data_IF_076848742038
#
_entry.id   IF_076848742038
#
_cell.length_a   1.000
_cell.length_b   1.000
_cell.length_c   1.000
_cell.angle_alpha   90.00
_cell.angle_beta   90.00
_cell.angle_gamma   90.00
#
_symmetry.space_group_name_H-M   'P 1'
#
loop_
_entity.id
_entity.type
_entity.pdbx_description
1 polymer ?
#
# COMPACT_ATOMS: atom_id res chain seq x y z
N UNK A 1 -8.05 -2.98 7.48
CA UNK A 1 -7.69 -1.86 7.33
C UNK A 1 -6.99 -1.91 5.61
N UNK A 2 -6.61 -0.42 5.34
CA UNK A 2 -6.57 0.37 3.71
C UNK A 2 -4.58 0.15 4.14
N UNK A 3 -4.34 0.10 3.08
CA UNK A 3 -2.00 0.13 3.01
C UNK A 3 -2.21 0.73 1.88
N UNK A 4 -1.57 1.91 1.22
CA UNK A 4 -1.29 2.53 0.10
C UNK A 4 0.05 2.11 -0.47
N UNK A 5 0.43 1.34 -1.54
CA UNK A 5 1.72 0.71 -1.66
C UNK A 5 1.98 1.69 -2.96
N UNK A 6 3.65 2.25 -2.68
CA UNK A 6 4.35 2.25 -4.07
C UNK A 6 4.63 1.82 -4.66
N UNK A 7 4.66 1.36 -5.86
CA UNK A 7 5.32 0.18 -6.30
C UNK A 7 6.12 0.66 -7.17
N UNK A 8 7.63 0.54 -7.00
CA UNK A 8 9.07 0.92 -7.52
C UNK A 8 9.19 0.22 -8.99
N UNK A 9 8.43 -1.50 -9.11
CA UNK A 9 8.94 -2.29 -10.20
C UNK A 9 8.28 -1.61 -11.29
N UNK A 10 6.63 -1.59 -11.21
CA UNK A 10 6.43 -1.10 -11.73
C UNK A 10 5.36 0.05 -12.22
N UNK A 11 5.54 0.85 -11.12
CA UNK A 11 5.51 2.40 -11.36
C UNK A 11 3.96 2.77 -11.00
N UNK A 12 3.38 2.01 -10.19
CA UNK A 12 1.88 2.39 -9.52
C UNK A 12 1.91 2.57 -8.06
N UNK A 13 0.80 2.97 -7.93
CA UNK A 13 0.40 3.40 -6.73
C UNK A 13 -0.88 2.65 -6.16
N UNK A 14 -0.98 1.46 -5.20
CA UNK A 14 -1.82 0.42 -5.11
C UNK A 14 -2.58 0.57 -3.84
N UNK A 15 -4.04 0.66 -3.62
CA UNK A 15 -4.95 0.92 -2.62
C UNK A 15 -5.49 -0.64 -2.62
N UNK A 16 -4.47 -1.10 -1.14
CA UNK A 16 -5.34 -2.68 -1.04
C UNK A 16 -5.86 -2.37 0.19
N UNK A 17 -6.73 -3.59 0.55
CA UNK A 17 -7.34 -3.71 1.83
C UNK A 17 -6.80 -4.97 2.74
N UNK A 18 -6.78 -5.00 3.91
CA UNK A 18 -5.60 -5.64 4.34
C UNK A 18 -6.79 -6.00 5.38
N UNK A 19 -7.27 -7.75 6.10
CA UNK A 19 -7.64 -8.03 6.88
C UNK A 19 -6.91 -7.45 8.47
N UNK A 20 -8.61 -7.05 9.36
CA UNK A 20 -8.06 -6.36 10.40
C UNK A 20 -7.02 -7.26 11.55
N UNK A 21 -7.19 -8.35 11.26
CA UNK A 21 -7.06 -9.44 12.11
C UNK A 21 -5.80 -10.44 11.73
N UNK A 22 -4.76 -9.38 10.98
CA UNK A 22 -3.28 -9.98 10.56
C UNK A 22 -2.43 -9.61 11.87
N UNK A 23 -1.59 -10.42 11.62
CA UNK A 23 -0.07 -10.09 13.01
C UNK A 23 0.68 -8.82 12.23
N UNK A 24 1.72 -9.84 10.97
CA UNK A 24 2.06 -8.48 10.30
C UNK A 24 1.74 -8.05 9.29
N UNK A 25 1.57 -6.85 8.86
CA UNK A 25 1.05 -6.39 7.20
C UNK A 25 2.19 -6.72 6.09
N UNK A 26 3.47 -6.38 6.94
CA UNK A 26 4.37 -6.73 5.90
C UNK A 26 4.76 -8.54 5.44
N UNK A 27 4.21 -9.21 5.98
CA UNK A 27 4.26 -10.86 5.68
C UNK A 27 2.90 -10.92 4.90
N UNK A 28 1.77 -10.07 5.37
CA UNK A 28 0.53 -10.14 4.24
C UNK A 28 0.97 -9.18 2.47
N UNK A 29 1.73 -8.40 2.30
CA UNK A 29 1.67 -7.41 1.55
C UNK A 29 2.54 -9.13 0.73
N UNK A 30 3.94 -9.17 1.30
CA UNK A 30 4.98 -10.05 0.34
C UNK A 30 4.42 -11.32 0.23
N UNK A 31 4.06 -12.20 1.07
CA UNK A 31 3.75 -13.82 1.21
C UNK A 31 2.17 -13.89 0.67
N UNK A 32 0.83 -13.21 0.84
CA UNK A 32 0.00 -13.33 0.09
C UNK A 32 -0.05 -12.61 -0.87
N UNK A 33 -0.11 -11.46 -0.93
CA UNK A 33 -0.41 -10.17 -1.78
C UNK A 33 0.65 -10.58 -2.94
N UNK A 34 1.79 -11.29 -2.83
CA UNK A 34 3.29 -11.25 -3.88
C UNK A 34 3.86 -10.01 -4.28
N UNK A 35 4.29 -9.05 -3.26
CA UNK A 35 5.06 -7.85 -3.78
C UNK A 35 6.32 -8.14 -3.02
N UNK A 36 6.88 -7.40 -3.53
CA UNK A 36 8.03 -7.34 -3.41
C UNK A 36 8.98 -6.42 -2.54
N UNK A 37 9.34 -6.46 -1.22
CA UNK A 37 10.07 -5.69 -0.55
C UNK A 37 11.38 -5.11 -1.15
N UNK A 38 11.77 -5.38 -2.25
CA UNK A 38 13.23 -4.27 -2.59
C UNK A 38 12.26 -3.42 -3.49
N UNK A 39 11.10 -3.43 -3.79
CA UNK A 39 10.60 -2.80 -5.14
C UNK A 39 9.08 -2.19 -4.47
N UNK A 40 8.84 -1.92 -3.23
CA UNK A 40 7.29 -1.23 -2.60
C UNK A 40 8.20 -0.26 -1.60
N UNK A 41 7.28 0.75 -1.34
CA UNK A 41 7.06 1.16 -0.17
C UNK A 41 5.63 1.22 0.49
N UNK A 42 5.17 1.18 1.54
CA UNK A 42 3.85 1.08 2.29
C UNK A 42 3.48 1.96 3.15
N UNK A 43 2.43 2.42 2.96
CA UNK A 43 1.70 2.77 4.86
C UNK A 43 0.53 2.33 5.24
N UNK A 44 0.11 1.99 6.28
CA UNK A 44 -1.09 2.22 6.69
C UNK A 44 -2.05 3.24 6.51
N UNK A 45 -3.22 3.01 6.38
CA UNK A 45 -3.68 4.78 6.34
C UNK A 45 -5.79 4.51 6.64
N UNK A 46 -6.06 5.33 7.15
CA UNK A 46 -7.03 5.20 7.87
C UNK A 46 -7.91 5.16 6.04
N UNK A 47 -9.26 4.33 6.46
CA UNK A 47 -10.32 4.17 5.15
C UNK A 47 -10.26 5.58 4.56
N UNK A 48 -10.51 5.84 3.32
CA UNK A 48 -10.51 7.27 2.81
C UNK A 48 -9.81 8.44 2.99
N UNK A 49 -8.53 8.28 3.59
CA UNK A 49 -7.73 9.14 3.86
C UNK A 49 -6.71 9.43 2.63
N UNK A 50 -7.19 10.01 1.79
CA UNK A 50 -6.56 10.24 0.95
C UNK A 50 -6.64 11.72 0.28
N UNK A 51 -5.39 12.56 0.27
CA UNK A 51 -5.34 13.73 -0.33
C UNK A 51 -4.59 13.57 -1.45
N UNK A 52 -5.39 14.18 -2.73
CA UNK A 52 -4.66 14.27 -4.11
C UNK A 52 -4.31 15.97 -4.05
N UNK A 53 -2.78 16.12 -4.20
CA UNK A 53 -2.82 17.75 -3.78
C UNK A 53 -2.45 17.53 -5.49
N UNK A 54 -3.05 18.52 -6.47
CA UNK A 54 -3.01 18.80 -7.72
C UNK A 54 -2.42 20.18 -7.86
N UNK A 55 -1.16 20.55 -7.72
CA UNK A 55 -0.79 21.71 -8.06
C UNK A 55 -0.33 22.34 -8.94
N UNK A 56 -0.66 22.01 -10.06
CA UNK A 56 -0.69 22.34 -11.76
C UNK A 56 -1.42 23.50 -11.37
N UNK A 57 -1.53 24.40 -11.79
CA UNK A 57 -1.51 25.84 -11.78
C UNK A 57 -2.01 26.43 -13.65
#
# INVERSE_FOLDING_TARGET
MECAILNYGIGSVDLVTVPDDIDDVEVYLYDVLGYREDEIEFMVKERGKININDDRA
#
